data_IF_449325369252
#
_entry.id   IF_449325369252
#
_cell.length_a   1.000
_cell.length_b   1.000
_cell.length_c   1.000
_cell.angle_alpha   90.00
_cell.angle_beta   90.00
_cell.angle_gamma   90.00
#
_symmetry.space_group_name_H-M   'P 1'
#
loop_
_entity.id
_entity.type
_entity.pdbx_description
1 polymer ?
#
# COMPACT_ATOMS: atom_id res chain seq x y z
N UNK A 1 -31.25 -2.62 -4.28
CA UNK A 1 -31.76 -3.68 -3.50
C UNK A 1 -33.25 -4.21 -3.38
N UNK A 2 -33.49 -5.20 -3.49
CA UNK A 2 -34.72 -5.75 -3.01
C UNK A 2 -35.46 -6.03 -1.79
N UNK A 3 -35.19 -4.93 -0.88
CA UNK A 3 -35.51 -4.60 0.64
C UNK A 3 -35.86 -3.51 0.74
N UNK A 4 -36.88 -3.59 1.82
CA UNK A 4 -37.43 -2.26 2.46
C UNK A 4 -37.48 -1.91 3.83
N UNK A 5 -37.62 -0.88 4.37
CA UNK A 5 -37.90 -1.00 5.78
C UNK A 5 -36.99 -1.11 6.76
N UNK A 6 -35.26 -1.13 5.94
CA UNK A 6 -34.36 -1.47 6.85
C UNK A 6 -33.20 -0.48 6.44
N UNK A 7 -32.77 0.08 7.51
CA UNK A 7 -31.73 1.24 7.50
C UNK A 7 -30.29 0.10 6.82
N UNK A 8 -29.28 0.80 5.54
CA UNK A 8 -28.43 0.32 4.84
C UNK A 8 -27.00 0.85 5.75
N UNK A 9 -26.54 -0.23 5.93
CA UNK A 9 -24.70 -0.15 6.34
C UNK A 9 -24.33 -0.43 5.10
N UNK A 10 -22.77 0.24 4.86
CA UNK A 10 -21.35 -0.65 4.38
C UNK A 10 -20.62 -0.90 5.28
N UNK A 11 -20.33 -1.99 5.18
CA UNK A 11 -19.21 -2.61 5.94
C UNK A 11 -17.88 -3.12 4.86
N UNK A 12 -16.31 -2.31 5.09
CA UNK A 12 -15.32 -2.27 4.39
C UNK A 12 -14.99 -3.15 4.81
N UNK A 13 -14.64 -4.66 3.71
CA UNK A 13 -13.73 -5.27 4.20
C UNK A 13 -12.28 -5.52 4.46
N UNK A 14 -11.74 -4.17 3.96
CA UNK A 14 -10.37 -4.24 3.69
C UNK A 14 -10.07 -3.79 4.86
N UNK A 15 -10.65 -2.58 5.99
CA UNK A 15 -10.42 -1.79 6.83
C UNK A 15 -11.46 -2.08 8.30
N UNK A 16 -12.38 -2.85 7.80
CA UNK A 16 -13.41 -3.21 9.00
C UNK A 16 -14.13 -2.54 9.05
N UNK A 17 -13.92 -0.79 8.69
CA UNK A 17 -14.97 -0.09 9.09
C UNK A 17 -16.34 -0.34 8.91
N UNK A 18 -17.38 -0.04 10.04
CA UNK A 18 -18.90 0.04 9.65
C UNK A 18 -19.25 1.22 9.73
N UNK A 19 -20.43 1.63 8.39
CA UNK A 19 -21.09 3.15 9.04
C UNK A 19 -22.44 2.90 7.68
N UNK A 20 -23.22 3.68 8.85
CA UNK A 20 -24.62 4.07 7.70
C UNK A 20 -24.33 5.00 7.11
N UNK A 21 -24.98 4.06 5.65
CA UNK A 21 -25.79 5.07 4.72
C UNK A 21 -27.22 5.68 4.74
N UNK A 22 -26.94 7.07 5.03
CA UNK A 22 -27.69 8.15 4.88
C UNK A 22 -28.50 8.81 3.54
N UNK A 23 -27.77 8.22 2.47
CA UNK A 23 -28.46 8.54 1.26
C UNK A 23 -28.82 7.36 1.04
N UNK A 24 -30.25 7.76 0.70
CA UNK A 24 -31.10 6.34 0.10
C UNK A 24 -32.39 6.65 -0.29
N UNK A 25 -32.93 6.07 -0.94
CA UNK A 25 -34.40 5.72 -1.56
C UNK A 25 -34.89 4.50 -1.18
N UNK A 26 -36.13 4.42 -0.18
CA UNK A 26 -37.11 3.64 -0.09
C UNK A 26 -38.45 3.66 -0.42
N UNK A 27 -38.97 2.85 -1.74
CA UNK A 27 -40.02 3.01 -2.15
C UNK A 27 -41.07 1.81 -1.65
N UNK A 28 -40.68 1.55 -0.73
CA UNK A 28 -41.78 0.41 0.30
C UNK A 28 -41.03 -1.49 -0.42
N UNK A 29 -40.46 -1.55 -1.21
CA UNK A 29 -40.53 -2.88 -2.10
C UNK A 29 -38.96 -2.60 -2.47
N UNK A 30 -38.47 -1.54 -2.57
CA UNK A 30 -36.95 -1.11 -3.48
C UNK A 30 -36.22 -0.43 -2.15
N UNK A 31 -34.91 -0.49 -1.86
CA UNK A 31 -34.04 0.53 -1.73
C UNK A 31 -32.89 0.63 -2.85
N UNK A 32 -32.72 1.90 -3.16
CA UNK A 32 -31.70 2.42 -3.86
C UNK A 32 -30.71 2.90 -3.63
N UNK A 33 -29.50 2.92 -3.52
CA UNK A 33 -28.05 3.73 -3.23
C UNK A 33 -27.08 4.00 -4.25
N UNK A 34 -27.00 5.38 -4.15
CA UNK A 34 -25.17 5.88 -5.16
C UNK A 34 -24.31 5.04 -4.40
N UNK A 35 -23.42 4.30 -4.95
CA UNK A 35 -22.57 3.84 -4.27
C UNK A 35 -20.95 3.88 -4.84
N UNK A 36 -20.04 4.53 -4.40
CA UNK A 36 -18.61 4.85 -5.43
C UNK A 36 -17.48 3.62 -4.79
N UNK A 37 -17.01 3.26 -6.01
CA UNK A 37 -15.76 2.08 -6.13
C UNK A 37 -14.58 2.36 -6.78
N UNK A 38 -13.54 2.37 -5.98
CA UNK A 38 -11.97 2.22 -6.73
C UNK A 38 -11.69 1.09 -7.12
N UNK A 39 -10.54 1.23 -7.73
CA UNK A 39 -10.69 -0.04 -8.74
C UNK A 39 -10.59 -1.40 -7.84
N UNK A 40 -11.15 -2.50 -8.57
CA UNK A 40 -11.39 -3.69 -7.71
C UNK A 40 -11.59 -3.63 -6.36
N UNK A 41 -12.51 -2.66 -5.86
CA UNK A 41 -12.86 -2.54 -4.65
C UNK A 41 -14.62 -3.20 -4.19
N UNK A 42 -14.55 -3.85 -3.27
CA UNK A 42 -15.88 -4.37 -2.57
C UNK A 42 -16.17 -4.04 -1.55
N UNK A 43 -17.52 -3.78 -1.57
CA UNK A 43 -18.11 -3.76 0.25
C UNK A 43 -19.58 -4.65 0.54
N UNK A 44 -19.68 -4.66 1.79
CA UNK A 44 -21.31 -5.67 1.98
C UNK A 44 -21.74 -4.19 2.38
N UNK A 45 -23.33 -4.45 1.48
CA UNK A 45 -23.99 -3.57 2.27
C UNK A 45 -25.73 -4.64 3.15
N UNK A 46 -25.55 -4.27 4.34
CA UNK A 46 -26.19 -5.03 5.10
C UNK A 46 -27.36 -3.90 5.76
N UNK A 47 -28.50 -4.78 5.20
CA UNK A 47 -29.73 -3.86 6.04
C UNK A 47 -30.41 -4.44 7.34
N UNK A 48 -30.06 -3.57 7.87
CA UNK A 48 -30.27 -3.76 9.73
C UNK A 48 -32.41 -3.21 9.31
N UNK A 49 -33.38 -4.20 9.81
CA UNK A 49 -34.24 -3.46 10.39
C UNK A 49 -34.64 -2.68 11.57
N UNK A 50 -35.30 -1.84 11.18
CA UNK A 50 -35.52 -0.46 12.09
C UNK A 50 -37.20 0.27 11.82
N UNK A 51 -37.94 0.67 12.57
CA UNK A 51 -39.01 0.87 13.09
C UNK A 51 -39.48 2.14 12.34
N UNK A 52 -38.29 2.94 12.65
CA UNK A 52 -37.71 4.10 11.33
C UNK A 52 -36.93 4.35 10.75
N UNK A 53 -36.81 4.49 9.49
CA UNK A 53 -35.44 4.28 8.15
C UNK A 53 -34.91 6.12 8.37
N UNK A 54 -33.89 6.57 8.51
CA UNK A 54 -33.70 7.83 7.92
C UNK A 54 -32.99 8.16 7.09
N UNK A 55 -33.24 8.51 5.94
CA UNK A 55 -32.49 9.15 5.00
C UNK A 55 -32.43 10.80 5.31
N UNK A 56 -31.14 11.37 5.05
CA UNK A 56 -30.84 12.74 5.33
C UNK A 56 -30.46 13.61 4.38
N UNK A 57 -30.67 13.10 3.12
CA UNK A 57 -29.69 13.08 1.51
C UNK A 57 -28.32 13.71 1.65
N UNK A 58 -27.63 13.51 2.89
CA UNK A 58 -25.91 13.85 2.61
C UNK A 58 -25.60 12.26 1.61
N UNK A 59 -24.42 13.00 0.68
CA UNK A 59 -23.72 11.94 0.48
C UNK A 59 -23.12 11.03 1.20
N UNK A 60 -23.56 9.68 0.76
CA UNK A 60 -22.68 8.30 1.03
C UNK A 60 -21.31 8.44 1.41
N UNK A 61 -20.79 9.28 0.36
CA UNK A 61 -19.37 9.10 0.12
C UNK A 61 -19.13 10.60 -0.15
N UNK A 62 -17.46 11.00 0.53
CA UNK A 62 -17.03 12.04 0.67
C UNK A 62 -15.86 12.41 -0.54
N UNK A 63 -15.98 14.08 -0.79
CA UNK A 63 -15.21 14.20 -1.90
C UNK A 63 -13.96 14.91 -1.04
N UNK A 64 -12.91 14.46 -1.61
CA UNK A 64 -11.27 14.76 -0.86
C UNK A 64 -10.69 15.85 -1.83
N UNK A 65 -9.71 16.75 -1.57
CA UNK A 65 -9.41 17.86 -2.02
C UNK A 65 -7.73 17.27 -1.57
N UNK A 66 -6.51 17.75 -2.78
CA UNK A 66 -5.47 17.76 -2.16
C UNK A 66 -4.93 18.68 -1.47
N UNK A 67 -4.53 18.65 -0.22
CA UNK A 67 -3.95 19.97 0.15
C UNK A 67 -2.28 19.90 0.57
N UNK A 68 -1.69 18.94 0.43
CA UNK A 68 -0.22 19.27 0.82
C UNK A 68 0.26 17.98 -0.17
N UNK A 69 1.33 18.05 -1.08
CA UNK A 69 2.15 17.07 -1.65
C UNK A 69 3.48 16.81 -0.50
N UNK A 70 3.67 16.06 -0.61
CA UNK A 70 5.03 15.48 0.24
C UNK A 70 6.49 15.57 -0.61
N UNK A 71 6.67 16.83 -1.10
CA UNK A 71 7.54 16.76 -1.91
C UNK A 71 9.33 16.33 -1.26
N UNK A 72 10.48 16.45 -2.13
CA UNK A 72 11.66 16.27 -1.39
C UNK A 72 12.32 15.57 -1.08
N UNK A 73 13.48 15.25 -0.58
CA UNK A 73 14.41 13.53 -0.10
C UNK A 73 13.52 12.90 1.02
N UNK A 74 13.96 11.58 0.45
CA UNK A 74 13.32 10.55 1.36
C UNK A 74 14.63 9.67 1.66
N UNK A 75 14.47 9.41 3.27
CA UNK A 75 16.12 8.51 3.25
C UNK A 75 14.92 7.04 3.43
N UNK A 76 16.03 6.33 2.30
CA UNK A 76 15.26 4.76 2.14
C UNK A 76 16.41 3.94 2.79
N UNK A 77 15.76 2.98 3.93
CA UNK A 77 16.89 1.84 4.29
C UNK A 77 16.05 0.43 3.56
N UNK A 78 16.88 -0.14 2.92
CA UNK A 78 16.82 -1.55 2.23
C UNK A 78 17.84 -2.73 3.20
N UNK A 79 17.31 -4.01 2.87
CA UNK A 79 17.84 -4.85 3.98
C UNK A 79 19.23 -5.20 3.17
N UNK A 80 20.39 -5.13 4.00
CA UNK A 80 21.62 -5.49 3.56
C UNK A 80 21.83 -7.35 2.92
N UNK A 81 21.03 -7.86 4.16
CA UNK A 81 20.96 -9.31 3.80
C UNK A 81 20.64 -9.99 2.42
N UNK A 82 19.55 -8.81 1.87
CA UNK A 82 19.17 -9.20 0.73
C UNK A 82 19.58 -8.38 -0.37
N UNK A 83 21.03 -7.83 -0.33
CA UNK A 83 21.75 -7.07 -1.70
C UNK A 83 21.50 -5.89 -1.78
N UNK A 84 20.61 -5.39 -0.78
CA UNK A 84 20.18 -3.78 -0.56
C UNK A 84 21.53 -2.78 0.19
N UNK A 85 21.30 -1.45 -0.41
CA UNK A 85 22.68 -0.82 0.34
C UNK A 85 22.28 0.02 1.57
N UNK A 86 22.15 -0.60 2.49
CA UNK A 86 21.78 -0.11 3.69
C UNK A 86 20.99 1.10 3.88
N UNK A 87 21.42 2.50 4.13
CA UNK A 87 20.75 3.62 4.08
C UNK A 87 21.12 4.56 2.70
N UNK A 88 19.90 4.73 1.78
CA UNK A 88 20.33 5.95 0.88
C UNK A 88 19.32 7.02 0.86
N UNK A 89 19.66 8.19 0.24
CA UNK A 89 18.21 9.13 -0.14
C UNK A 89 18.06 8.86 -1.83
N UNK A 90 16.99 9.29 -1.56
CA UNK A 90 15.71 9.40 -2.50
C UNK A 90 15.43 10.83 -2.98
N UNK A 91 15.81 11.56 -3.64
CA UNK A 91 15.70 12.98 -4.10
C UNK A 91 14.51 12.80 -4.52
N UNK A 92 14.30 11.87 -5.44
CA UNK A 92 12.86 11.74 -5.79
C UNK A 92 12.21 10.41 -6.13
N UNK A 93 10.46 10.13 -5.02
CA UNK A 93 10.34 9.05 -5.22
C UNK A 93 10.76 8.41 -7.24
N UNK A 94 11.16 6.73 -6.85
CA UNK A 94 11.08 6.48 -8.23
C UNK A 94 10.71 5.01 -7.80
N UNK A 95 10.75 4.14 -9.21
CA UNK A 95 10.73 2.76 -9.24
C UNK A 95 11.91 1.64 -9.48
N UNK A 96 11.90 1.00 -8.19
CA UNK A 96 13.55 0.47 -8.27
C UNK A 96 14.01 -0.17 -8.98
N UNK A 97 13.26 -0.96 -10.11
CA UNK A 97 13.94 -1.61 -11.27
C UNK A 97 14.69 -0.61 -12.23
N UNK A 98 14.64 0.84 -12.22
CA UNK A 98 15.12 1.45 -13.04
C UNK A 98 16.26 2.59 -12.34
N UNK A 99 16.68 2.04 -11.36
CA UNK A 99 17.91 2.60 -10.54
C UNK A 99 19.05 1.91 -11.13
N UNK A 100 20.49 2.53 -10.88
CA UNK A 100 21.69 2.34 -11.58
C UNK A 100 21.92 1.16 -11.31
N UNK A 101 21.65 1.66 -9.42
CA UNK A 101 22.37 0.47 -8.61
C UNK A 101 21.64 -0.85 -9.04
N UNK A 102 22.41 -1.95 -8.59
CA UNK A 102 22.18 -3.60 -8.45
C UNK A 102 21.51 -3.83 -7.69
N UNK A 103 21.72 -3.50 -6.49
CA UNK A 103 21.35 -3.96 -5.06
C UNK A 103 19.79 -3.29 -4.90
N UNK A 104 19.53 -2.19 -5.47
CA UNK A 104 18.09 -1.56 -5.90
C UNK A 104 17.53 -2.04 -6.83
N UNK A 105 18.52 -1.81 -7.85
CA UNK A 105 17.90 -2.43 -9.24
C UNK A 105 16.67 -3.90 -9.40
N UNK A 106 17.72 -4.75 -8.68
CA UNK A 106 17.43 -6.03 -8.26
C UNK A 106 16.33 -6.51 -6.79
N UNK A 107 16.48 -5.58 -5.70
CA UNK A 107 16.04 -5.63 -4.94
C UNK A 107 14.52 -6.51 -4.97
N UNK A 108 14.31 -7.48 -4.18
CA UNK A 108 13.31 -7.92 -3.38
C UNK A 108 13.15 -8.15 -2.08
N UNK A 109 12.04 -7.63 -1.54
CA UNK A 109 12.27 -7.52 0.26
C UNK A 109 11.71 -6.19 0.74
N UNK A 110 11.62 -5.83 1.73
CA UNK A 110 11.14 -4.65 2.12
C UNK A 110 12.13 -3.37 2.09
N UNK A 111 11.76 -2.36 2.27
CA UNK A 111 12.57 -0.75 2.23
C UNK A 111 11.61 -0.20 2.83
N UNK A 112 12.15 0.57 3.97
CA UNK A 112 12.01 1.34 4.31
C UNK A 112 12.11 2.75 4.21
N UNK A 113 11.08 3.66 4.02
CA UNK A 113 10.92 4.85 3.45
C UNK A 113 10.46 6.09 5.00
N UNK A 114 11.63 7.13 5.12
CA UNK A 114 11.58 8.07 6.26
C UNK A 114 11.16 9.41 5.85
N UNK A 115 10.53 9.93 6.24
CA UNK A 115 10.35 11.47 6.02
C UNK A 115 9.78 12.46 7.31
N UNK A 116 10.04 13.60 7.33
CA UNK A 116 9.18 15.07 8.07
C UNK A 116 9.03 15.68 7.32
N UNK A 117 7.59 15.92 8.22
CA UNK A 117 6.76 17.06 7.33
C UNK A 117 6.28 17.98 8.09
N UNK A 118 6.14 19.19 7.88
CA UNK A 118 5.16 20.04 8.43
C UNK A 118 3.59 20.15 7.91
N UNK A 119 2.58 19.76 8.87
CA UNK A 119 1.22 20.33 8.68
C UNK A 119 0.68 21.18 9.01
N UNK A 120 -0.10 22.12 7.90
CA UNK A 120 -0.05 23.44 8.41
C UNK A 120 -1.68 22.89 8.65
N UNK A 121 -2.42 22.30 8.55
CA UNK A 121 -4.22 22.02 8.76
C UNK A 121 -4.26 22.08 10.22
N UNK A 122 -5.50 22.74 10.48
CA UNK A 122 -6.01 22.42 11.96
C UNK A 122 -6.56 21.68 12.36
N UNK A 123 -7.16 21.35 13.43
CA UNK A 123 -7.93 20.31 13.78
C UNK A 123 -9.28 20.93 13.26
N UNK A 124 -9.74 20.39 12.23
CA UNK A 124 -10.93 21.00 11.49
C UNK A 124 -11.64 19.86 11.55
N UNK A 125 -13.41 19.85 11.61
CA UNK A 125 -14.04 19.62 11.49
C UNK A 125 -13.72 18.49 10.03
N UNK A 126 -13.74 17.16 9.75
CA UNK A 126 -13.86 16.50 8.31
C UNK A 126 -12.69 15.28 8.65
N UNK A 127 -12.39 14.55 7.45
CA UNK A 127 -11.11 13.25 7.80
C UNK A 127 -10.42 13.77 6.64
N UNK A 128 -8.98 13.67 7.83
CA UNK A 128 -7.54 13.39 6.93
C UNK A 128 -6.53 12.43 6.16
N UNK A 129 -6.63 12.21 5.35
CA UNK A 129 -6.19 11.04 4.66
C UNK A 129 -4.62 11.03 4.19
N UNK A 130 -3.92 10.43 3.91
CA UNK A 130 -2.12 10.45 3.11
C UNK A 130 -2.57 9.26 1.87
N UNK A 131 -2.22 9.70 1.21
CA UNK A 131 -2.50 9.19 -0.30
C UNK A 131 -1.28 8.76 -0.14
N UNK A 132 -0.60 7.11 -1.10
CA UNK A 132 1.01 7.13 -1.66
C UNK A 132 0.80 7.07 -2.64
N UNK A 133 0.09 7.59 -3.52
CA UNK A 133 -0.01 7.48 -5.08
C UNK A 133 0.33 6.12 -5.82
N UNK A 134 1.43 5.61 -6.23
CA UNK A 134 2.03 4.74 -6.67
C UNK A 134 2.52 3.80 -5.97
N UNK A 135 2.25 2.19 -5.44
CA UNK A 135 3.16 2.01 -4.82
C UNK A 135 2.91 0.75 -5.76
N UNK A 136 4.29 -0.20 -5.68
CA UNK A 136 4.57 -1.66 -5.76
C UNK A 136 5.36 -2.73 -4.81
N UNK A 137 4.49 -3.60 -4.18
CA UNK A 137 3.32 -4.22 -4.15
C UNK A 137 2.17 -3.94 -2.99
N UNK A 138 3.03 -3.40 -1.87
CA UNK A 138 2.34 -3.61 -0.39
C UNK A 138 3.24 -2.44 0.06
N UNK A 139 2.37 -1.65 1.10
CA UNK A 139 3.06 -0.98 2.12
C UNK A 139 2.70 -0.62 3.49
N UNK A 140 2.97 -0.53 4.67
CA UNK A 140 2.72 -0.63 5.97
C UNK A 140 3.03 0.74 6.34
N UNK A 141 2.06 1.57 7.06
CA UNK A 141 2.52 2.99 7.17
C UNK A 141 2.27 3.15 8.60
N UNK A 142 3.10 4.25 8.90
CA UNK A 142 3.26 4.51 10.38
C UNK A 142 3.41 6.46 10.32
N UNK A 143 2.61 7.07 11.21
CA UNK A 143 2.95 7.94 11.21
C UNK A 143 2.57 8.88 12.93
N UNK A 144 3.95 9.31 13.27
CA UNK A 144 3.98 9.41 14.73
C UNK A 144 4.77 8.35 15.89
N UNK A 145 4.89 7.36 14.88
CA UNK A 145 5.19 6.00 16.11
C UNK A 145 4.07 5.64 16.16
N UNK A 146 2.80 6.03 15.33
CA UNK A 146 1.80 4.92 15.43
C UNK A 146 1.40 4.40 14.16
N UNK A 147 0.95 2.92 14.15
CA UNK A 147 1.01 2.04 13.08
C UNK A 147 -0.23 2.28 12.51
N UNK A 148 -0.18 2.31 11.54
CA UNK A 148 -1.85 2.57 10.66
C UNK A 148 -2.26 1.52 9.57
N UNK A 149 -1.87 -0.04 9.66
CA UNK A 149 -1.85 -0.65 8.91
C UNK A 149 -1.53 -0.84 7.69
N UNK A 150 -1.69 -2.08 7.06
CA UNK A 150 -1.06 -2.23 5.64
C UNK A 150 -2.29 -1.70 4.52
N UNK A 151 -1.97 -1.10 3.59
CA UNK A 151 -2.21 -0.53 2.46
C UNK A 151 -1.74 -1.60 1.04
N UNK A 152 -2.42 -2.68 0.78
CA UNK A 152 -2.15 -2.99 -0.45
C UNK A 152 -3.30 -3.45 -1.67
N UNK A 153 -4.18 -2.70 -1.73
CA UNK A 153 -5.24 -2.16 -2.57
C UNK A 153 -5.65 -1.10 -2.72
N UNK A 154 -6.13 -0.70 -3.77
CA UNK A 154 -6.59 0.54 -4.19
C UNK A 154 -8.14 0.94 -3.19
N UNK A 155 -8.19 2.01 -2.57
CA UNK A 155 -7.09 3.36 -2.71
C UNK A 155 -6.19 3.55 -2.02
N UNK A 156 -4.77 3.73 -2.44
CA UNK A 156 -3.90 3.78 -1.69
C UNK A 156 -3.69 4.66 -1.18
N UNK A 157 -4.26 4.52 0.37
CA UNK A 157 -4.55 5.15 1.63
C UNK A 157 -5.30 5.33 2.88
N UNK A 158 -4.75 5.94 3.60
CA UNK A 158 -4.80 5.77 5.13
C UNK A 158 -5.47 6.80 5.78
N UNK A 159 -5.95 6.86 6.43
CA UNK A 159 -7.04 7.43 7.49
C UNK A 159 -6.57 7.99 8.69
N UNK A 160 -5.49 9.17 8.28
CA UNK A 160 -4.46 9.54 9.55
C UNK A 160 -4.94 11.00 10.42
N UNK A 161 -6.61 10.98 10.38
CA UNK A 161 -7.09 12.27 10.87
C UNK A 161 -7.02 12.52 12.36
N UNK A 162 -7.18 11.59 13.24
CA UNK A 162 -6.16 11.27 14.89
C UNK A 162 -5.04 11.21 15.62
N UNK A 163 -4.12 11.34 14.25
CA UNK A 163 -2.66 11.04 14.35
C UNK A 163 -2.01 11.66 13.89
N UNK A 164 -2.15 12.80 12.76
CA UNK A 164 -1.61 13.78 12.36
C UNK A 164 -1.45 15.06 13.24
N UNK A 165 -0.85 15.46 13.21
CA UNK A 165 -0.41 17.10 14.46
C UNK A 165 -0.33 18.33 13.91
N UNK A 166 -0.47 19.42 13.99
CA UNK A 166 -0.18 20.51 13.61
C UNK A 166 1.38 20.65 13.84
N UNK A 167 2.24 21.51 12.61
CA UNK A 167 3.18 21.32 13.10
C UNK A 167 4.01 20.20 12.68
N UNK A 168 5.17 19.73 12.92
CA UNK A 168 6.00 18.65 12.56
C UNK A 168 5.76 16.97 12.91
N UNK A 169 5.58 16.31 11.97
CA UNK A 169 5.26 14.63 11.94
C UNK A 169 6.19 14.04 11.33
N UNK A 170 6.41 12.79 11.54
CA UNK A 170 7.41 11.96 11.17
C UNK A 170 6.87 10.79 10.84
N UNK A 171 6.90 10.68 9.31
CA UNK A 171 6.32 9.34 8.79
C UNK A 171 7.17 8.24 7.85
N UNK A 172 6.75 7.15 8.53
CA UNK A 172 7.07 5.74 7.63
C UNK A 172 6.68 4.90 7.16
N UNK A 173 7.21 4.67 5.94
CA UNK A 173 6.62 3.60 5.40
C UNK A 173 7.34 2.56 5.10
N UNK A 174 6.93 1.17 5.29
CA UNK A 174 7.62 0.43 4.64
C UNK A 174 6.98 -0.75 3.72
N UNK A 175 7.83 -0.13 2.51
CA UNK A 175 7.25 -1.08 1.31
C UNK A 175 7.94 -2.22 0.79
N UNK A 176 6.84 -2.94 0.72
CA UNK A 176 7.08 -4.59 0.14
C UNK A 176 6.84 -5.14 -1.34
N UNK A 177 8.02 -5.36 -2.30
CA UNK A 177 7.56 -5.85 -3.54
C UNK A 177 7.52 -7.57 -3.50
N UNK A 178 7.70 -8.08 -4.51
CA UNK A 178 7.85 -9.77 -5.27
C UNK A 178 9.13 -10.35 -5.99
N UNK A 179 9.20 -11.81 -5.19
CA UNK A 179 10.96 -12.00 -5.72
C UNK A 179 11.28 -12.17 -7.00
N UNK A 180 10.00 -11.64 -8.01
CA UNK A 180 10.72 -11.73 -9.40
C UNK A 180 12.11 -10.74 -9.53
N UNK A 181 12.21 -9.69 -9.32
CA UNK A 181 13.72 -9.02 -9.76
C UNK A 181 14.88 -9.43 -8.86
N UNK A 182 14.53 -9.99 -7.78
CA UNK A 182 15.67 -10.72 -7.08
C UNK A 182 16.28 -11.85 -8.24
N UNK A 183 15.17 -12.66 -8.45
CA UNK A 183 15.08 -13.92 -9.25
C UNK A 183 15.99 -13.61 -10.45
N UNK A 184 15.27 -12.52 -11.07
CA UNK A 184 16.23 -12.28 -12.34
C UNK A 184 17.23 -11.82 -12.01
N UNK A 185 18.01 -10.49 -10.96
CA UNK A 185 19.05 -9.99 -11.06
C UNK A 185 20.19 -11.62 -10.45
N UNK A 186 19.54 -12.69 -9.98
CA UNK A 186 20.25 -13.70 -9.16
C UNK A 186 20.64 -14.52 -10.99
N UNK A 187 19.84 -14.39 -11.83
CA UNK A 187 20.34 -15.01 -13.00
C UNK A 187 21.37 -14.24 -14.06
N UNK A 188 22.40 -13.34 -13.97
CA UNK A 188 23.27 -12.72 -13.74
C UNK A 188 24.52 -13.35 -13.02
N UNK A 189 24.42 -13.98 -12.22
CA UNK A 189 25.13 -14.90 -11.34
C UNK A 189 25.33 -16.15 -11.41
N UNK A 190 26.82 -16.83 -10.93
CA UNK A 190 27.03 -18.56 -11.38
C UNK A 190 26.16 -19.09 -10.79
N UNK A 191 25.20 -19.92 -11.35
CA UNK A 191 24.21 -21.01 -11.11
C UNK A 191 25.06 -22.55 -10.49
N UNK A 192 24.17 -22.44 -9.46
CA UNK A 192 24.99 -23.45 -7.84
C UNK A 192 23.32 -24.35 -7.32
N UNK A 193 22.60 -24.06 -8.24
CA UNK A 193 21.49 -25.38 -7.83
C UNK A 193 21.47 -26.58 -8.42
N UNK A 194 20.41 -27.17 -8.29
CA UNK A 194 20.04 -28.43 -9.01
C UNK A 194 20.64 -28.60 -10.40
N UNK A 195 21.34 -29.52 -10.44
CA UNK A 195 22.89 -29.99 -12.03
C UNK A 195 21.92 -31.46 -12.00
N UNK A 196 21.92 -31.68 -13.28
CA UNK A 196 21.23 -33.49 -13.43
C UNK A 196 20.29 -34.01 -12.53
N UNK A 197 19.76 -33.51 -12.22
CA UNK A 197 18.63 -33.59 -11.04
C UNK A 197 18.95 -34.04 -9.72
N UNK A 198 20.38 -33.47 -9.15
CA UNK A 198 21.18 -33.79 -7.67
C UNK A 198 21.11 -32.38 -7.51
N UNK A 199 20.31 -32.58 -5.77
CA UNK A 199 20.39 -30.65 -5.40
C UNK A 199 21.80 -30.74 -4.55
N UNK A 200 21.79 -29.75 -4.61
CA UNK A 200 23.03 -28.67 -4.78
C UNK A 200 23.92 -29.57 -2.68
N UNK A 201 24.80 -29.66 -2.37
CA UNK A 201 25.28 -30.36 -1.02
C UNK A 201 25.06 -29.08 -0.20
N UNK A 202 25.49 -28.21 -0.75
CA UNK A 202 25.77 -26.85 0.31
C UNK A 202 24.51 -26.49 0.89
N UNK A 203 23.34 -26.30 0.31
CA UNK A 203 21.87 -26.95 0.58
C UNK A 203 21.49 -27.88 1.86
N UNK A 204 21.75 -29.18 1.01
CA UNK A 204 21.69 -30.43 2.14
C UNK A 204 22.64 -30.42 3.37
N UNK A 205 23.45 -29.78 3.59
CA UNK A 205 24.22 -29.97 4.58
C UNK A 205 23.90 -28.35 5.45
N UNK A 206 22.95 -27.57 4.65
CA UNK A 206 23.26 -26.13 5.81
C UNK A 206 24.49 -25.35 5.51
N UNK A 207 25.58 -25.93 4.52
CA UNK A 207 26.74 -25.15 4.30
C UNK A 207 26.43 -23.66 3.53
N UNK A 208 27.44 -22.87 3.66
CA UNK A 208 27.23 -21.61 3.17
C UNK A 208 27.49 -21.73 1.75
N UNK A 209 26.23 -20.87 1.05
CA UNK A 209 25.99 -20.87 -0.58
C UNK A 209 27.82 -20.60 -0.70
N UNK A 210 27.56 -21.15 -2.10
CA UNK A 210 29.07 -21.07 -2.82
C UNK A 210 29.11 -20.03 -3.87
N UNK A 211 27.68 -19.33 -4.37
CA UNK A 211 27.91 -18.42 -5.33
C UNK A 211 27.13 -17.36 -4.70
N UNK A 212 27.51 -16.23 -5.17
CA UNK A 212 26.98 -15.18 -4.85
C UNK A 212 25.06 -14.79 -4.86
N UNK A 213 24.29 -15.61 -5.91
CA UNK A 213 22.91 -16.09 -5.41
C UNK A 213 22.22 -15.48 -3.88
N UNK A 214 21.38 -14.76 -4.31
CA UNK A 214 20.37 -14.33 -2.79
C UNK A 214 19.21 -15.59 -2.69
N UNK A 215 18.57 -16.24 -3.77
CA UNK A 215 17.59 -16.70 -4.06
C UNK A 215 17.90 -18.03 -4.46
N UNK A 216 17.35 -19.22 -4.31
CA UNK A 216 17.19 -20.71 -4.48
C UNK A 216 16.22 -20.94 -4.55
N UNK A 217 15.69 -20.99 -5.98
CA UNK A 217 14.59 -21.90 -6.56
C UNK A 217 14.75 -23.30 -7.35
N UNK A 218 13.48 -24.26 -6.95
CA UNK A 218 13.61 -25.70 -7.30
C UNK A 218 13.05 -25.21 -9.02
N UNK A 219 12.37 -24.47 -9.54
CA UNK A 219 12.19 -24.03 -10.86
C UNK A 219 12.37 -23.04 -11.65
N UNK A 220 12.63 -22.80 -12.93
CA UNK A 220 13.07 -21.58 -13.51
C UNK A 220 12.13 -20.94 -13.56
N UNK A 221 11.70 -19.62 -13.18
CA UNK A 221 10.35 -18.54 -13.49
C UNK A 221 11.09 -17.74 -14.76
N UNK A 222 12.20 -17.76 -14.30
CA UNK A 222 12.87 -16.47 -15.14
C UNK A 222 14.05 -16.35 -15.32
N UNK A 223 14.69 -15.40 -16.57
CA UNK A 223 16.09 -15.84 -16.65
C UNK A 223 16.55 -14.03 -17.20
N UNK A 224 18.09 -14.01 -17.14
CA UNK A 224 18.17 -12.78 -17.67
C UNK A 224 17.89 -11.72 -18.71
N UNK A 225 17.22 -11.91 -19.42
CA UNK A 225 16.30 -11.20 -20.71
C UNK A 225 14.68 -10.87 -20.03
N UNK A 226 14.44 -11.58 -18.76
CA UNK A 226 13.01 -11.31 -18.43
C UNK A 226 13.34 -9.95 -17.82
N UNK A 227 11.75 -9.06 -18.41
CA UNK A 227 11.66 -7.81 -17.65
C UNK A 227 11.07 -7.77 -16.46
N UNK A 228 11.74 -7.17 -15.66
CA UNK A 228 11.95 -6.60 -14.27
C UNK A 228 10.58 -6.07 -13.94
N UNK A 229 9.84 -6.15 -12.73
CA UNK A 229 8.43 -5.20 -12.44
C UNK A 229 8.70 -3.65 -11.60
N UNK A 230 7.41 -3.19 -12.15
CA UNK A 230 7.71 -2.26 -11.26
C UNK A 230 7.67 -2.60 -9.54
N UNK A 231 8.61 -1.26 -9.23
CA UNK A 231 9.00 -1.68 -7.63
C UNK A 231 8.98 -0.31 -6.93
N UNK A 232 8.42 -0.40 -5.64
CA UNK A 232 8.87 0.63 -4.80
C UNK A 232 7.53 1.70 -4.45
N UNK A 233 7.82 2.43 -3.43
CA UNK A 233 6.73 3.64 -3.97
C UNK A 233 7.28 5.05 -4.86
N UNK A 234 6.26 5.20 -5.93
CA UNK A 234 6.86 5.81 -6.77
C UNK A 234 6.03 7.44 -6.49
N UNK A 235 4.69 7.21 -5.36
CA UNK A 235 4.62 8.36 -5.38
C UNK A 235 3.51 8.89 -6.43
N UNK A 236 2.79 10.56 -6.74
CA UNK A 236 3.18 11.47 -5.21
C UNK A 236 2.35 11.04 -4.09
N UNK A 237 3.30 11.08 -2.68
CA UNK A 237 2.83 10.81 -1.69
C UNK A 237 2.06 12.09 -1.41
N UNK A 238 1.00 12.17 -1.37
CA UNK A 238 0.03 13.72 -0.62
C UNK A 238 -0.80 13.44 0.83
N UNK A 239 -1.40 14.56 0.91
CA UNK A 239 -2.40 14.81 2.02
C UNK A 239 -3.60 14.99 1.66
N UNK A 240 -4.75 14.62 1.13
CA UNK A 240 -6.13 14.80 1.27
C UNK A 240 -6.84 14.99 2.63
N UNK A 241 -7.71 15.98 2.58
CA UNK A 241 -8.91 16.49 3.27
C UNK A 241 -10.44 16.30 2.61
N UNK A 242 -11.10 15.71 3.68
CA UNK A 242 -12.76 16.16 3.23
C UNK A 242 -13.21 17.76 2.69
N UNK A 243 -14.09 17.37 1.74
CA UNK A 243 -14.40 18.76 2.02
C UNK A 243 -15.87 18.66 2.22
N UNK A 244 -15.98 19.59 3.01
CA UNK A 244 -17.28 20.13 3.92
C UNK A 244 -18.43 20.96 3.37
N UNK A 245 -19.35 20.62 2.86
CA UNK A 245 -20.96 21.47 2.40
C UNK A 245 -21.48 21.79 3.29
#
# INVERSE_FOLDING_TARGET
FRVSGAQPHLWDPVTGETRILNAFEDNGTLTTLSLEFDKYQSFFIVFEPKDHIKSSGKPNFYETEDIQTLEGPWTVHFDEEWGGPAETIFETLTDWSKNSEEGIKYYSGTASYSKSFDFNGGKGNGKVFLNLGKVKIMAKVWLNGKDLGIVWTDPWRVDITHVVKKGKNDLRIDVVNQWANRLIGDEFKSYDGIINGQWPEWLLKGEKRPSDRFTFSSAWHYNQDSPLLESGLMGPVTISKEIIH
#
